data_IF_133275930979
#
_entry.id   IF_133275930979
#
_cell.length_a   1.000
_cell.length_b   1.000
_cell.length_c   1.000
_cell.angle_alpha   90.00
_cell.angle_beta   90.00
_cell.angle_gamma   90.00
#
_symmetry.space_group_name_H-M   'P 1'
#
loop_
_entity.id
_entity.type
_entity.pdbx_description
1 polymer ?
#
# COMPACT_ATOMS: atom_id res chain seq x y z
N UNK A 1 16.22 -9.58 5.39
CA UNK A 1 14.78 -10.49 4.84
C UNK A 1 15.27 -11.27 3.47
N UNK A 2 14.75 -12.31 3.32
CA UNK A 2 14.64 -12.97 1.77
C UNK A 2 13.89 -12.53 0.92
N UNK A 3 13.81 -13.08 -0.39
CA UNK A 3 13.21 -13.07 -1.34
C UNK A 3 11.38 -13.24 -1.67
N UNK A 4 11.28 -14.17 -0.37
CA UNK A 4 10.09 -14.78 -0.61
C UNK A 4 9.19 -13.49 0.61
N UNK A 5 9.60 -13.46 1.33
CA UNK A 5 9.27 -11.76 2.35
C UNK A 5 9.41 -11.04 1.97
N UNK A 6 10.36 -10.49 0.68
CA UNK A 6 10.09 -8.97 -0.03
C UNK A 6 8.62 -9.59 -0.88
N UNK A 7 8.65 -10.44 -1.94
CA UNK A 7 7.57 -10.69 -2.50
C UNK A 7 5.93 -10.69 -1.59
N UNK A 8 6.48 -11.27 -0.32
CA UNK A 8 5.04 -11.47 0.19
C UNK A 8 4.19 -9.65 0.80
N UNK A 9 5.42 -9.37 1.07
CA UNK A 9 5.14 -7.27 1.14
C UNK A 9 4.32 -6.65 -0.09
N UNK A 10 5.42 -6.90 -1.23
CA UNK A 10 5.07 -6.34 -2.45
C UNK A 10 3.03 -7.01 -2.85
N UNK A 11 3.13 -8.23 -2.35
CA UNK A 11 1.54 -8.71 -2.20
C UNK A 11 0.51 -7.80 -1.90
N UNK A 12 0.96 -8.18 -0.48
CA UNK A 12 0.36 -7.59 0.37
C UNK A 12 -0.25 -5.56 0.42
N UNK A 13 0.79 -4.47 -0.49
CA UNK A 13 0.84 -3.59 -0.82
C UNK A 13 -0.17 -3.73 -2.12
N UNK A 14 0.28 -4.32 -3.01
CA UNK A 14 -0.79 -4.36 -3.85
C UNK A 14 -2.47 -4.68 -3.52
N UNK A 15 -2.86 -5.83 -2.53
CA UNK A 15 -4.08 -5.69 -2.12
C UNK A 15 -4.94 -4.86 -1.74
N UNK A 16 -3.73 -4.19 -0.42
CA UNK A 16 -3.70 -2.74 0.04
C UNK A 16 -3.96 -2.14 -0.63
N UNK A 17 -3.42 -1.39 -1.81
CA UNK A 17 -3.87 -0.52 -2.98
C UNK A 17 -5.02 -0.30 -3.61
N UNK A 18 -5.19 -1.93 -4.26
CA UNK A 18 -6.87 -2.06 -4.37
C UNK A 18 -7.82 -1.98 -3.89
N UNK A 19 -7.29 -2.27 -2.59
CA UNK A 19 -8.95 -2.14 -1.50
C UNK A 19 -9.09 -0.46 -0.97
N UNK A 20 -7.75 0.34 -1.17
CA UNK A 20 -7.65 1.37 -0.90
C UNK A 20 -8.05 2.35 -2.06
N UNK A 21 -7.91 2.27 -3.18
CA UNK A 21 -8.67 2.22 -4.39
C UNK A 21 -10.22 2.84 -4.38
N UNK A 22 -10.95 1.06 -4.06
CA UNK A 22 -12.10 1.34 -3.76
C UNK A 22 -12.51 2.09 -2.64
N UNK A 23 -11.95 2.25 -1.68
CA UNK A 23 -12.35 2.76 -0.60
C UNK A 23 -12.65 4.36 -1.07
N UNK A 24 -11.46 4.89 -1.76
CA UNK A 24 -10.95 6.10 -2.46
C UNK A 24 -12.30 6.63 -3.15
N UNK A 25 -12.27 6.31 -3.78
CA UNK A 25 -13.42 5.94 -5.17
C UNK A 25 -14.89 5.95 -4.92
N UNK A 26 -15.49 5.45 -3.76
CA UNK A 26 -16.36 6.00 -3.54
C UNK A 26 -16.78 6.87 -2.76
N UNK A 27 -15.47 7.68 -2.18
CA UNK A 27 -15.71 9.05 -1.49
C UNK A 27 -15.53 9.68 -2.38
N UNK A 28 -15.12 9.84 -3.54
CA UNK A 28 -14.96 10.52 -4.71
C UNK A 28 -13.70 11.50 -4.71
N UNK A 29 -13.87 12.92 -4.82
CA UNK A 29 -12.23 13.61 -4.95
C UNK A 29 -11.22 14.19 -3.95
N UNK A 30 -11.89 13.74 -2.40
CA UNK A 30 -11.85 13.80 -0.95
C UNK A 30 -10.82 12.41 -0.83
N UNK A 31 -11.12 11.02 -1.58
CA UNK A 31 -10.84 9.61 -1.52
C UNK A 31 -9.33 10.09 -1.29
N UNK A 32 -8.35 10.75 -1.91
CA UNK A 32 -7.04 10.79 -1.98
C UNK A 32 -6.44 11.17 -0.57
N UNK A 33 -6.89 11.69 -0.10
CA UNK A 33 -6.77 12.09 1.42
C UNK A 33 -6.59 10.45 2.19
N UNK A 34 -7.34 9.60 2.07
CA UNK A 34 -7.94 8.20 2.84
C UNK A 34 -6.77 6.98 2.41
N UNK A 35 -6.49 7.51 0.76
CA UNK A 35 -5.38 6.53 0.11
C UNK A 35 -4.27 6.90 0.32
N UNK A 36 -3.75 8.16 0.73
CA UNK A 36 -2.85 8.53 1.75
C UNK A 36 -2.13 8.14 3.07
N UNK A 37 -3.20 8.24 3.87
CA UNK A 37 -3.19 7.71 5.27
C UNK A 37 -3.12 6.15 4.89
N UNK A 38 -4.23 5.23 4.11
CA UNK A 38 -3.76 4.32 4.45
C UNK A 38 -2.13 4.09 4.02
N UNK A 39 -2.03 4.34 2.92
CA UNK A 39 -0.76 3.57 2.11
C UNK A 39 0.28 3.93 3.38
N UNK A 40 0.62 5.55 4.02
CA UNK A 40 1.42 5.44 5.11
C UNK A 40 1.61 4.53 6.15
N UNK A 41 0.38 4.42 6.44
CA UNK A 41 0.06 3.05 7.55
C UNK A 41 0.47 1.85 7.24
N UNK A 42 0.33 1.33 6.15
CA UNK A 42 0.93 0.10 5.56
C UNK A 42 2.68 0.10 5.83
N UNK A 43 3.35 1.50 5.59
CA UNK A 43 4.44 0.66 6.62
C UNK A 43 4.78 0.42 7.99
N UNK A 44 3.94 0.82 8.86
CA UNK A 44 4.07 0.28 9.94
C UNK A 44 3.38 -1.04 10.43
N UNK A 45 2.21 -1.15 9.57
CA UNK A 45 1.44 -2.86 9.73
C UNK A 45 2.39 -3.41 9.03
N UNK A 46 3.19 -3.45 7.88
CA UNK A 46 3.87 -4.59 7.27
C UNK A 46 5.06 -5.27 8.79
N UNK A 47 5.42 -4.20 9.48
CA UNK A 47 6.63 -4.19 10.26
C UNK A 47 5.95 -4.70 11.61
N UNK A 48 4.95 -4.79 11.83
CA UNK A 48 3.91 -5.88 12.59
C UNK A 48 3.27 -6.86 12.10
N UNK A 49 2.93 -6.91 10.85
CA UNK A 49 2.09 -8.19 10.09
C UNK A 49 3.23 -9.64 9.89
N UNK A 50 4.64 -9.62 9.50
CA UNK A 50 5.88 -9.68 9.52
C UNK A 50 6.75 -9.78 10.44
N UNK A 51 6.30 -9.22 11.67
CA UNK A 51 7.30 -9.05 12.61
C UNK A 51 8.85 -8.74 12.02
N UNK A 52 8.89 -7.22 11.35
CA UNK A 52 9.97 -7.43 11.03
C UNK A 52 10.46 -6.45 12.06
N UNK A 53 12.35 -6.27 12.50
CA UNK A 53 12.74 -5.36 12.95
C UNK A 53 12.76 -4.02 12.40
N UNK A 54 13.46 -2.57 12.88
CA UNK A 54 13.79 -1.88 11.42
C UNK A 54 14.64 -2.03 10.51
N UNK A 55 16.05 -2.89 11.00
CA UNK A 55 17.06 -3.10 10.15
C UNK A 55 16.13 -4.23 8.83
N UNK A 56 15.39 -4.49 9.34
CA UNK A 56 14.66 -5.68 7.77
C UNK A 56 13.98 -5.24 6.93
N UNK A 57 13.10 -3.85 7.45
CA UNK A 57 12.31 -3.04 6.34
C UNK A 57 12.82 -1.39 6.85
N UNK A 58 14.03 -0.69 6.38
CA UNK A 58 14.30 -0.03 6.20
C UNK A 58 13.23 1.09 5.12
N UNK A 59 13.15 2.44 5.59
CA UNK A 59 12.10 3.61 4.67
C UNK A 59 12.52 2.98 3.09
N UNK A 60 14.16 3.01 2.72
CA UNK A 60 13.82 3.18 1.60
C UNK A 60 13.57 1.75 1.02
N UNK A 61 13.77 0.68 1.34
CA UNK A 61 13.39 -0.78 1.37
C UNK A 61 10.98 -0.99 1.19
N UNK A 62 11.60 -0.37 2.04
CA UNK A 62 9.70 -0.11 2.14
C UNK A 62 9.23 0.88 0.88
N UNK A 63 9.70 1.72 0.55
CA UNK A 63 9.27 2.54 -0.57
C UNK A 63 9.61 1.63 -1.75
N UNK A 64 10.15 0.68 -2.58
CA UNK A 64 10.62 0.06 -3.60
C UNK A 64 9.47 -1.05 -3.16
N UNK A 65 9.46 -2.00 -1.96
CA UNK A 65 8.50 -3.37 -1.90
C UNK A 65 7.14 -3.10 -1.78
N UNK A 66 7.23 -1.46 -1.22
CA UNK A 66 5.44 -1.45 -0.81
C UNK A 66 4.91 0.13 -0.81
N UNK A 67 5.74 1.19 -0.73
CA UNK A 67 5.01 2.51 -1.35
C UNK A 67 4.67 2.27 -2.74
N UNK A 68 5.34 1.58 -3.77
CA UNK A 68 5.13 1.90 -5.26
C UNK A 68 4.06 0.51 -5.49
N UNK A 69 4.59 -0.52 -5.05
CA UNK A 69 3.34 -1.10 -5.28
C UNK A 69 1.91 -1.10 -5.03
N UNK A 70 2.15 -0.40 -3.90
CA UNK A 70 0.62 0.58 -3.03
C UNK A 70 -0.06 1.20 -4.33
N UNK A 71 0.89 2.33 -4.78
CA UNK A 71 0.54 3.34 -5.33
C UNK A 71 0.38 2.91 -6.76
N UNK A 72 0.72 2.12 -7.51
CA UNK A 72 0.68 1.29 -9.04
C UNK A 72 -1.15 0.63 -8.73
N UNK A 73 -1.65 0.24 -7.63
CA UNK A 73 -2.73 -0.17 -7.89
C UNK A 73 -4.11 0.86 -7.00
N UNK A 74 -3.45 1.48 -6.04
CA UNK A 74 -4.21 2.30 -5.75
C UNK A 74 -4.60 3.70 -6.46
N UNK A 75 -3.89 3.95 -7.02
CA UNK A 75 -4.26 5.16 -7.99
C UNK A 75 -5.05 5.06 -9.42
N UNK A 76 -4.88 4.05 -10.27
CA UNK A 76 -5.79 3.35 -11.32
C UNK A 76 -6.91 2.78 -10.64
N UNK A 77 -7.56 2.28 -9.71
CA UNK A 77 -8.52 1.85 -8.80
C UNK A 77 -9.37 2.54 -8.55
N UNK A 78 -8.45 3.84 -7.89
CA UNK A 78 -9.56 4.92 -7.02
C UNK A 78 -10.02 5.67 -8.51
N UNK A 79 -8.65 6.09 -9.52
CA UNK A 79 -9.56 6.93 -10.73
C UNK A 79 -10.74 5.53 -11.70
N UNK A 80 -10.80 4.57 -11.88
CA UNK A 80 -11.46 4.03 -11.59
C UNK A 80 -13.26 3.49 -10.99
N UNK A 81 -13.51 4.14 -9.82
CA UNK A 81 -14.06 3.68 -9.05
C UNK A 81 -14.61 4.54 -8.85
N UNK A 82 -13.95 6.06 -9.00
CA UNK A 82 -14.61 7.18 -9.36
C UNK A 82 -15.36 7.92 -10.04
N UNK A 83 -15.35 6.90 -10.92
CA UNK A 83 -15.82 7.46 -12.43
C UNK A 83 -16.92 6.21 -12.74
N UNK A 84 -17.21 5.58 -12.02
CA UNK A 84 -18.06 4.02 -12.27
C UNK A 84 -19.48 4.72 -11.56
#
# INVERSE_FOLDING_TARGET
MDEDSERRIEYFHMLLGLVAGIASGLIGASGGLVGLVIGYSGFFLTRIIFKLSQDDLSMNKWVSKGAMPFLMFWLPTWIFVYNL
#
